data_IF_371904504122
#
_entry.id   IF_371904504122
#
_cell.length_a   1.000
_cell.length_b   1.000
_cell.length_c   1.000
_cell.angle_alpha   90.00
_cell.angle_beta   90.00
_cell.angle_gamma   90.00
#
_symmetry.space_group_name_H-M   'P 1'
#
loop_
_entity.id
_entity.type
_entity.pdbx_description
1 polymer ?
#
# COMPACT_ATOMS: atom_id res chain seq x y z
N UNK A 1 -8.10 -13.71 -3.00
CA UNK A 1 -8.05 -11.96 -2.78
C UNK A 1 -8.44 -11.32 -2.44
N UNK A 2 -8.63 -10.23 -1.68
CA UNK A 2 -8.96 -9.32 -1.12
C UNK A 2 -10.54 -8.89 -2.04
N UNK A 3 -10.19 -8.92 -3.26
CA UNK A 3 -11.42 -8.40 -4.17
C UNK A 3 -12.76 -9.15 -4.37
N UNK A 4 -11.74 -10.55 -4.23
CA UNK A 4 -12.79 -11.53 -4.42
C UNK A 4 -13.70 -11.50 -2.97
N UNK A 5 -13.46 -11.60 -1.75
CA UNK A 5 -13.91 -11.30 -0.49
C UNK A 5 -14.94 -10.57 -0.81
N UNK A 6 -14.86 -8.76 -1.07
CA UNK A 6 -15.34 -8.11 -1.35
C UNK A 6 -16.95 -8.18 -2.15
N UNK A 7 -16.03 -8.84 -3.30
CA UNK A 7 -17.46 -9.86 -4.33
C UNK A 7 -18.07 -10.47 -3.86
N UNK A 8 -17.71 -11.19 -3.34
CA UNK A 8 -18.21 -12.64 -2.46
C UNK A 8 -19.01 -11.79 -1.26
N UNK A 9 -19.30 -10.24 -0.69
CA UNK A 9 -19.98 -9.60 0.03
C UNK A 9 -21.12 -8.81 -0.88
N UNK A 10 -20.89 -9.07 -2.27
CA UNK A 10 -22.09 -8.36 -2.83
C UNK A 10 -21.25 -6.48 -3.33
N UNK A 11 -20.19 -6.45 -3.10
CA UNK A 11 -19.37 -5.45 -3.73
C UNK A 11 -18.96 -5.62 -4.85
N UNK A 12 -18.77 -4.42 -5.55
CA UNK A 12 -18.19 -4.33 -6.73
C UNK A 12 -16.85 -3.77 -6.32
N UNK A 13 -15.61 -4.58 -7.00
CA UNK A 13 -14.52 -4.47 -6.94
C UNK A 13 -13.54 -3.60 -7.90
N UNK A 14 -12.89 -2.60 -8.27
CA UNK A 14 -12.39 -2.18 -9.02
C UNK A 14 -10.63 -1.50 -9.15
N UNK A 15 -9.96 -1.40 -10.03
CA UNK A 15 -8.66 -0.85 -9.41
C UNK A 15 -8.38 0.20 -10.75
N UNK A 16 -8.19 1.32 -10.05
CA UNK A 16 -7.80 2.55 -11.07
C UNK A 16 -6.20 2.80 -10.70
N UNK A 17 -5.39 3.27 -12.13
CA UNK A 17 -4.26 4.01 -11.88
C UNK A 17 -4.20 4.50 -13.52
N UNK A 18 -3.02 5.36 -13.21
CA UNK A 18 -3.21 6.61 -14.53
C UNK A 18 -2.25 5.91 -15.74
N UNK A 19 -1.36 4.51 -15.41
CA UNK A 19 -0.33 4.15 -16.32
C UNK A 19 -1.10 2.95 -16.71
N UNK A 20 -0.12 2.28 -18.04
CA UNK A 20 -0.68 1.19 -19.36
C UNK A 20 -0.68 0.11 -17.87
N UNK A 21 -1.50 -0.23 -18.09
CA UNK A 21 -2.27 -1.49 -17.26
C UNK A 21 -1.31 -2.50 -17.61
N UNK A 22 -0.67 -2.66 -18.67
CA UNK A 22 0.65 -3.81 -19.46
C UNK A 22 1.98 -3.59 -18.19
N UNK A 23 2.23 -2.62 -17.72
CA UNK A 23 2.95 -2.32 -17.07
C UNK A 23 3.36 -3.08 -15.43
N UNK A 24 4.16 -3.87 -15.13
CA UNK A 24 4.30 -5.08 -14.12
C UNK A 24 3.19 -6.33 -14.34
N UNK A 25 2.38 -6.22 -15.73
CA UNK A 25 2.23 -7.23 -15.81
C UNK A 25 0.11 -7.11 -14.68
N UNK A 26 0.01 -5.79 -14.48
CA UNK A 26 -1.22 -5.59 -13.84
C UNK A 26 -2.55 -6.35 -14.88
N UNK A 27 -2.51 -6.16 -15.77
CA UNK A 27 -3.68 -6.74 -16.48
C UNK A 27 -3.63 -8.30 -16.17
N UNK A 28 -3.08 -9.61 -15.59
CA UNK A 28 -2.99 -10.63 -15.80
C UNK A 28 -3.51 -10.34 -14.31
N UNK A 29 -2.54 -9.60 -13.34
CA UNK A 29 -3.24 -9.58 -11.79
C UNK A 29 -4.46 -9.16 -11.70
N UNK A 30 -4.61 -8.17 -12.35
CA UNK A 30 -5.90 -7.81 -11.94
C UNK A 30 -7.37 -9.12 -12.07
N UNK A 31 -7.05 -9.99 -13.36
CA UNK A 31 -8.13 -10.95 -13.54
C UNK A 31 -7.93 -12.08 -12.50
N UNK A 32 -6.60 -12.25 -12.09
CA UNK A 32 -6.41 -13.51 -11.21
C UNK A 32 -6.68 -13.13 -9.52
N UNK A 33 -6.71 -11.55 -9.35
CA UNK A 33 -7.13 -11.52 -8.01
C UNK A 33 -8.67 -11.10 -7.81
N UNK A 34 -9.09 -11.35 -9.32
CA UNK A 34 -11.23 -11.05 -9.21
C UNK A 34 -11.70 -9.50 -9.11
N UNK A 35 -10.53 -8.32 -9.59
CA UNK A 35 -11.07 -7.16 -10.14
C UNK A 35 -11.94 -7.19 -11.08
N UNK A 36 -13.18 -6.74 -10.99
CA UNK A 36 -14.09 -6.54 -12.32
C UNK A 36 -13.44 -5.78 -13.20
N UNK A 37 -13.07 -4.95 -12.91
CA UNK A 37 -12.08 -3.58 -14.25
C UNK A 37 -10.87 -3.24 -14.08
N UNK A 38 -9.68 -2.49 -14.56
CA UNK A 38 -8.77 -2.31 -14.37
C UNK A 38 -9.12 -0.47 -15.07
N UNK A 39 -9.17 0.56 -14.50
CA UNK A 39 -9.52 1.82 -15.15
C UNK A 39 -8.34 2.34 -15.12
N UNK A 40 -7.12 2.32 -16.43
CA UNK A 40 -6.27 3.04 -16.72
C UNK A 40 -6.21 4.35 -17.56
N UNK A 41 -6.05 5.45 -16.59
CA UNK A 41 -6.26 6.69 -17.72
C UNK A 41 -5.33 6.92 -19.28
N UNK A 42 -4.12 5.79 -19.07
CA UNK A 42 -3.84 6.05 -20.54
C UNK A 42 -4.70 5.47 -21.42
N UNK A 43 -5.41 4.04 -20.97
CA UNK A 43 -6.11 3.37 -22.02
C UNK A 43 -7.59 3.93 -22.35
N UNK A 44 -8.14 4.56 -21.65
CA UNK A 44 -9.14 5.31 -21.47
C UNK A 44 -9.08 6.92 -22.51
N UNK A 45 -7.69 6.94 -23.15
CA UNK A 45 -7.32 8.46 -23.59
C UNK A 45 -7.19 9.18 -22.73
N UNK A 46 -7.29 9.29 -22.00
CA UNK A 46 -7.26 11.02 -21.02
C UNK A 46 -5.92 11.40 -21.36
N UNK A 47 -5.94 13.04 -21.99
CA UNK A 47 -4.66 13.97 -22.11
C UNK A 47 -3.72 14.00 -21.66
N UNK A 48 -2.35 13.23 -21.61
CA UNK A 48 -1.18 13.64 -21.01
C UNK A 48 -1.15 14.65 -19.63
N UNK A 49 -1.71 16.03 -19.88
CA UNK A 49 -1.59 17.16 -19.49
C UNK A 49 -2.56 17.25 -18.24
N UNK A 50 -3.86 16.44 -18.53
CA UNK A 50 -4.82 16.11 -17.43
C UNK A 50 -4.34 14.89 -16.41
N UNK A 51 -4.01 14.01 -16.90
CA UNK A 51 -3.44 12.84 -15.92
C UNK A 51 -2.08 12.29 -15.43
N UNK A 52 -1.77 13.65 -15.47
CA UNK A 52 -0.13 13.99 -14.90
C UNK A 52 -0.20 13.78 -13.26
N UNK A 53 -0.94 14.15 -13.01
CA UNK A 53 -1.45 14.33 -11.30
C UNK A 53 -2.56 13.48 -10.85
N UNK A 54 -2.25 13.07 -9.61
CA UNK A 54 -3.09 12.17 -8.82
C UNK A 54 -4.63 12.60 -8.83
N UNK A 55 -4.79 14.14 -8.21
CA UNK A 55 -6.28 14.85 -8.63
C UNK A 55 -6.84 14.32 -9.70
N UNK A 56 -6.30 14.29 -10.69
CA UNK A 56 -7.03 13.50 -11.81
C UNK A 56 -8.10 12.56 -11.96
N UNK A 57 -7.33 11.22 -11.26
CA UNK A 57 -8.29 10.38 -10.68
C UNK A 57 -10.21 10.50 -10.44
N UNK A 58 -10.16 11.68 -9.51
CA UNK A 58 -11.53 12.39 -8.89
C UNK A 58 -11.70 13.83 -9.65
N UNK A 59 -11.14 14.23 -10.68
CA UNK A 59 -11.69 15.18 -11.33
C UNK A 59 -11.89 15.20 -12.43
N UNK A 60 -10.98 14.33 -13.13
CA UNK A 60 -12.37 13.82 -14.25
C UNK A 60 -13.47 12.67 -13.82
N UNK A 61 -14.78 13.78 -14.08
CA UNK A 61 -16.01 12.92 -13.86
C UNK A 61 -16.32 11.34 -14.34
N UNK A 62 -15.69 10.96 -15.33
CA UNK A 62 -16.24 9.33 -15.51
C UNK A 62 -15.12 8.67 -14.63
N UNK A 63 -14.27 8.91 -14.37
CA UNK A 63 -13.13 8.22 -13.28
C UNK A 63 -13.93 8.42 -12.35
N UNK A 64 -14.05 9.64 -11.46
CA UNK A 64 -14.64 9.70 -10.11
C UNK A 64 -15.98 9.23 -9.69
N UNK A 65 -17.01 8.65 -11.05
CA UNK A 65 -17.93 8.01 -10.67
C UNK A 65 -17.46 6.50 -10.97
N UNK A 66 -16.43 6.11 -11.21
CA UNK A 66 -16.14 4.85 -11.26
C UNK A 66 -15.36 4.73 -9.57
N UNK A 67 -14.43 5.52 -9.69
CA UNK A 67 -13.96 5.50 -8.14
C UNK A 67 -14.85 5.00 -6.60
N UNK A 68 -16.61 6.47 -6.99
CA UNK A 68 -17.20 6.64 -6.08
C UNK A 68 -18.60 6.44 -6.69
N UNK A 69 -19.15 5.31 -6.81
CA UNK A 69 -20.31 5.05 -7.83
C UNK A 69 -21.25 5.22 -7.17
N UNK A 70 -22.34 5.42 -7.56
CA UNK A 70 -23.88 5.71 -6.93
C UNK A 70 -24.07 4.71 -5.98
N UNK A 71 -23.90 3.35 -6.09
CA UNK A 71 -24.40 2.10 -5.47
C UNK A 71 -23.36 2.09 -4.58
N UNK A 72 -24.00 2.02 -2.98
CA UNK A 72 -23.48 1.67 -1.92
C UNK A 72 -22.37 0.86 -1.39
N UNK A 73 -22.26 -0.29 -2.04
CA UNK A 73 -21.19 -1.29 -2.02
C UNK A 73 -19.57 -1.38 -3.00
N UNK A 74 -18.83 -1.08 -2.94
CA UNK A 74 -18.00 -0.80 -3.50
C UNK A 74 -16.43 -0.60 -2.96
N UNK A 75 -15.33 -1.12 -3.76
CA UNK A 75 -14.07 -1.25 -3.55
C UNK A 75 -13.63 -0.90 -4.65
N UNK A 76 -12.75 0.23 -4.46
CA UNK A 76 -11.84 1.32 -4.79
C UNK A 76 -10.56 1.11 -4.54
N UNK A 77 -9.56 0.62 -5.46
CA UNK A 77 -8.57 -0.08 -5.41
C UNK A 77 -7.53 1.08 -6.19
N UNK A 78 -6.75 2.18 -5.41
CA UNK A 78 -6.46 3.15 -6.22
C UNK A 78 -4.70 3.28 -6.29
N UNK A 79 -4.20 3.26 -7.35
CA UNK A 79 -2.52 3.33 -7.34
C UNK A 79 -2.75 5.29 -8.17
N UNK A 80 -1.67 5.86 -6.77
CA UNK A 80 -1.42 7.11 -7.13
C UNK A 80 0.11 7.31 -7.60
N UNK A 81 0.28 8.03 -8.01
CA UNK A 81 1.92 8.14 -9.04
C UNK A 81 2.61 9.53 -9.34
N UNK A 82 1.82 10.31 -8.42
CA UNK A 82 2.48 12.03 -8.67
C UNK A 82 4.12 11.85 -7.75
N UNK A 83 3.98 11.46 -6.52
CA UNK A 83 5.11 11.01 -5.97
C UNK A 83 6.20 10.00 -6.31
N UNK A 84 6.60 10.05 -7.69
CA UNK A 84 7.01 9.13 -8.42
C UNK A 84 8.39 9.51 -8.50
N UNK A 85 9.37 9.11 -7.75
CA UNK A 85 11.25 9.44 -9.24
C UNK A 85 11.36 9.08 -10.60
N UNK A 86 12.10 9.81 -11.18
CA UNK A 86 13.11 10.90 -9.89
C UNK A 86 12.83 12.12 -9.92
N UNK A 87 13.20 12.82 -8.65
CA UNK A 87 12.97 14.49 -8.05
C UNK A 87 13.58 15.45 -8.88
N UNK A 88 12.96 15.54 -10.27
CA UNK A 88 13.69 16.66 -10.65
C UNK A 88 12.67 17.25 -11.52
N UNK A 89 12.69 18.80 -12.35
CA UNK A 89 11.66 19.61 -12.99
C UNK A 89 11.68 19.69 -14.35
N UNK A 90 12.57 18.80 -14.96
CA UNK A 90 12.44 17.72 -16.33
C UNK A 90 11.36 16.48 -16.29
N UNK A 91 11.27 16.28 -15.19
CA UNK A 91 10.06 15.08 -14.90
C UNK A 91 8.86 15.78 -15.19
N UNK A 92 7.87 15.65 -15.73
CA UNK A 92 6.45 15.62 -15.91
C UNK A 92 5.89 16.11 -14.38
N UNK A 93 5.88 14.61 -13.78
CA UNK A 93 5.19 14.68 -12.35
C UNK A 93 6.06 16.27 -11.33
N UNK A 94 6.80 16.29 -11.31
CA UNK A 94 7.42 17.63 -10.38
C UNK A 94 7.15 18.65 -11.14
N UNK A 95 7.20 19.00 -12.31
CA UNK A 95 7.15 19.87 -13.31
C UNK A 95 5.37 20.13 -12.75
N UNK A 96 4.50 19.37 -13.03
CA UNK A 96 3.04 19.80 -12.78
C UNK A 96 2.59 20.07 -11.36
N UNK A 97 3.60 19.70 -10.55
CA UNK A 97 3.31 19.68 -9.13
C UNK A 97 3.75 21.34 -8.36
N UNK A 98 4.36 22.02 -9.15
CA UNK A 98 5.08 23.41 -8.74
C UNK A 98 4.22 24.36 -8.80
N UNK A 99 4.41 25.26 -7.60
CA UNK A 99 4.30 26.62 -7.74
C UNK A 99 5.57 27.39 -8.22
N UNK A 100 4.41 28.42 -8.89
CA UNK A 100 5.90 29.34 -8.88
C UNK A 100 7.02 30.38 -8.61
N UNK A 101 6.29 29.77 -7.00
CA UNK A 101 7.32 30.19 -5.58
C UNK A 101 8.76 28.87 -6.03
N UNK A 102 8.01 28.05 -5.95
CA UNK A 102 8.83 26.78 -5.68
C UNK A 102 9.94 26.35 -7.24
N UNK A 103 9.21 27.37 -8.40
CA UNK A 103 10.08 26.92 -9.64
C UNK A 103 10.92 27.86 -9.21
N UNK A 104 10.72 29.38 -8.98
CA UNK A 104 11.41 30.05 -8.79
C UNK A 104 12.74 29.91 -7.60
N UNK A 105 12.56 29.19 -7.02
CA UNK A 105 13.70 29.05 -5.75
C UNK A 105 14.38 28.12 -6.24
N UNK A 106 13.74 27.39 -7.42
CA UNK A 106 14.86 26.15 -8.12
C UNK A 106 16.17 26.80 -8.99
N UNK A 107 15.53 27.82 -9.89
CA UNK A 107 15.85 28.67 -10.55
C UNK A 107 17.13 29.66 -9.70
N UNK A 108 16.79 30.05 -8.42
CA UNK A 108 17.78 30.61 -7.72
C UNK A 108 18.66 29.77 -6.95
N UNK A 109 18.95 28.01 -7.47
CA UNK A 109 20.04 27.50 -6.76
C UNK A 109 19.78 26.76 -5.62
N UNK A 110 18.44 26.97 -5.17
CA UNK A 110 18.00 25.35 -4.10
C UNK A 110 17.78 24.14 -4.38
N UNK A 111 17.96 23.36 -3.42
CA UNK A 111 17.83 21.95 -3.81
C UNK A 111 16.34 21.29 -4.21
N UNK A 112 16.65 21.41 -5.51
CA UNK A 112 15.36 21.13 -6.51
C UNK A 112 14.78 19.31 -5.92
N UNK A 113 15.83 18.77 -5.89
CA UNK A 113 14.86 17.18 -5.07
C UNK A 113 13.84 17.16 -4.68
N UNK A 114 14.62 18.37 -3.22
CA UNK A 114 14.08 18.78 -1.97
C UNK A 114 12.61 19.22 -2.48
N UNK A 115 12.19 20.22 -3.39
CA UNK A 115 11.39 20.63 -3.48
C UNK A 115 10.63 19.91 -4.36
N UNK A 116 10.80 18.92 -5.51
CA UNK A 116 9.88 17.97 -5.94
C UNK A 116 9.38 17.10 -5.51
N UNK A 117 10.35 16.20 -4.10
CA UNK A 117 9.73 15.38 -3.74
C UNK A 117 8.38 15.98 -2.74
N UNK A 118 8.78 17.52 -2.25
CA UNK A 118 7.38 17.70 -0.68
C UNK A 118 6.34 18.28 -2.31
N UNK A 119 6.54 18.76 -3.40
CA UNK A 119 5.36 19.21 -4.22
C UNK A 119 4.86 18.13 -4.94
N UNK A 120 5.26 16.84 -5.08
CA UNK A 120 4.90 15.46 -6.05
C UNK A 120 4.13 15.13 -4.32
N UNK A 121 4.11 15.06 -3.27
CA UNK A 121 3.55 14.62 -1.94
C UNK A 121 2.61 15.00 -1.65
N UNK A 122 3.01 16.87 -1.96
CA UNK A 122 1.71 17.25 -1.52
C UNK A 122 0.10 17.11 -2.40
N UNK A 123 0.83 16.77 -4.09
CA UNK A 123 -0.43 16.58 -4.88
C UNK A 123 -1.15 14.72 -4.62
N UNK A 124 -0.31 13.82 -4.23
CA UNK A 124 -0.67 12.86 -3.71
C UNK A 124 -1.44 13.57 -2.05
N UNK A 125 -1.54 14.15 -1.32
CA UNK A 125 -2.31 15.08 0.12
C UNK A 125 -3.71 15.49 -0.79
N UNK A 126 -3.46 16.51 -1.80
CA UNK A 126 -4.83 17.54 -2.33
C UNK A 126 -5.48 15.80 -3.34
N UNK A 127 -4.99 14.82 -3.74
CA UNK A 127 -5.54 13.66 -3.77
C UNK A 127 -6.53 13.37 -3.06
N UNK A 128 -5.92 13.04 -1.07
CA UNK A 128 -7.06 12.66 0.03
C UNK A 128 -8.14 14.31 -0.21
N UNK A 129 -7.85 15.36 -0.38
CA UNK A 129 -8.79 16.56 -0.27
C UNK A 129 -9.90 16.34 -1.03
N UNK A 130 -9.62 16.03 -2.54
CA UNK A 130 -10.45 16.05 -3.39
C UNK A 130 -11.08 14.92 -3.02
N UNK A 131 -10.83 13.57 -2.79
CA UNK A 131 -11.53 12.47 -2.22
C UNK A 131 -12.86 12.89 -1.30
N UNK A 132 -12.33 13.44 -0.22
CA UNK A 132 -13.67 13.48 0.71
C UNK A 132 -14.12 14.78 0.21
N UNK A 133 -14.57 15.48 -0.76
CA UNK A 133 -14.88 16.86 -1.30
C UNK A 133 -15.88 15.70 -1.68
N UNK A 134 -15.33 14.77 -3.24
CA UNK A 134 -16.26 13.74 -4.13
C UNK A 134 -17.48 12.89 -2.77
N UNK A 135 -16.51 12.44 -1.76
CA UNK A 135 -17.61 11.79 -0.95
C UNK A 135 -18.67 12.26 -0.49
N UNK A 136 -18.35 13.66 0.33
CA UNK A 136 -19.29 14.54 0.91
C UNK A 136 -19.98 15.41 -0.06
N UNK A 137 -19.66 15.53 -0.98
CA UNK A 137 -20.92 15.82 -2.36
C UNK A 137 -21.92 14.44 -2.94
N UNK A 138 -21.43 13.14 -2.44
CA UNK A 138 -22.06 12.23 -2.71
C UNK A 138 -22.63 11.66 -1.77
N UNK A 139 -22.45 12.22 -0.62
CA UNK A 139 -23.38 12.07 0.64
C UNK A 139 -22.92 10.61 1.11
N UNK A 140 -21.64 10.11 0.60
CA UNK A 140 -21.31 8.59 1.09
C UNK A 140 -19.91 8.95 2.43
N UNK A 141 -19.33 9.84 2.40
CA UNK A 141 -18.07 10.04 3.36
C UNK A 141 -18.31 9.37 4.73
N UNK A 142 -19.75 9.53 5.19
CA UNK A 142 -20.01 8.77 6.55
C UNK A 142 -20.09 7.11 6.34
N UNK A 143 -20.31 6.50 5.13
CA UNK A 143 -20.50 5.38 4.87
C UNK A 143 -19.28 4.72 4.03
N UNK A 144 -17.96 5.28 4.33
CA UNK A 144 -16.90 4.94 3.07
C UNK A 144 -15.83 4.80 4.13
N UNK A 145 -15.32 3.69 4.25
CA UNK A 145 -13.58 3.65 4.85
C UNK A 145 -12.43 3.95 4.19
N UNK A 146 -11.80 5.16 4.35
CA UNK A 146 -10.51 5.21 3.47
C UNK A 146 -8.98 4.46 4.04
N UNK A 147 -8.81 3.95 3.13
CA UNK A 147 -7.44 3.03 3.79
C UNK A 147 -6.43 3.87 2.84
N UNK A 148 -5.03 4.20 3.51
CA UNK A 148 -4.16 4.73 2.86
C UNK A 148 -2.77 3.77 3.23
N UNK A 149 -1.94 3.00 2.49
CA UNK A 149 -0.67 2.18 2.34
C UNK A 149 0.00 2.43 1.39
N UNK A 150 1.29 2.89 2.18
CA UNK A 150 2.06 3.56 1.28
C UNK A 150 2.97 1.94 0.59
N UNK A 151 3.35 1.95 -0.32
CA UNK A 151 4.25 1.13 -1.12
C UNK A 151 5.25 0.63 -0.88
N UNK A 152 5.90 1.99 -0.57
CA UNK A 152 7.69 1.65 -0.03
C UNK A 152 8.38 2.76 0.45
N UNK A 153 9.47 3.27 0.88
CA UNK A 153 9.88 4.39 0.93
C UNK A 153 10.12 5.03 -0.16
N UNK A 154 11.07 6.29 0.00
CA UNK A 154 11.38 7.33 -1.20
C UNK A 154 12.45 6.90 -1.78
N UNK A 155 12.80 5.72 -2.63
CA UNK A 155 14.29 5.11 -2.80
C UNK A 155 14.44 5.73 -3.97
N UNK A 156 13.79 6.41 -4.97
CA UNK A 156 14.54 7.55 -5.71
C UNK A 156 15.24 8.92 -5.28
N UNK A 157 14.75 9.16 -4.00
CA UNK A 157 15.68 10.77 -3.58
C UNK A 157 17.03 10.35 -3.56
N UNK A 158 17.79 11.05 -4.18
CA UNK A 158 19.59 10.92 -4.10
C UNK A 158 19.82 10.96 -2.69
N UNK A 159 20.26 11.87 -2.08
CA UNK A 159 20.41 12.25 -0.75
C UNK A 159 19.55 11.29 0.21
N UNK A 160 20.46 9.77 0.23
CA UNK A 160 19.80 8.46 1.29
C UNK A 160 19.64 8.80 2.52
N UNK A 161 21.39 9.62 2.85
CA UNK A 161 21.45 9.81 4.37
C UNK A 161 20.24 10.86 4.95
N UNK A 162 19.72 11.70 4.44
CA UNK A 162 18.55 12.44 4.80
C UNK A 162 17.22 11.79 5.21
N UNK A 163 17.31 10.88 3.99
CA UNK A 163 16.17 9.70 4.25
C UNK A 163 16.47 8.83 6.48
N UNK A 164 17.53 8.60 5.82
CA UNK A 164 17.89 7.00 7.63
C UNK A 164 17.93 8.47 8.30
N UNK A 165 17.83 10.04 7.73
CA UNK A 165 18.58 10.84 9.55
C UNK A 165 16.90 11.30 9.65
N UNK A 166 15.81 11.35 8.69
CA UNK A 166 14.84 11.57 9.08
C UNK A 166 14.01 10.38 9.44
N UNK A 167 14.18 9.11 9.33
CA UNK A 167 13.44 8.27 9.59
C UNK A 167 13.82 7.53 11.31
N UNK A 168 14.84 8.17 11.34
CA UNK A 168 15.72 7.08 12.89
C UNK A 168 16.10 6.16 12.53
N UNK A 169 16.68 5.58 11.11
CA UNK A 169 17.52 4.83 11.06
C UNK A 169 18.53 4.08 10.75
N UNK A 170 19.32 3.13 10.86
CA UNK A 170 20.29 3.25 11.58
C UNK A 170 20.79 1.81 10.50
N UNK A 171 19.81 1.15 9.80
CA UNK A 171 19.61 -0.29 9.07
C UNK A 171 18.51 -0.17 7.76
N UNK A 172 18.67 -0.34 6.58
CA UNK A 172 17.60 -0.09 5.34
C UNK A 172 16.33 -0.66 5.41
N UNK A 173 16.53 -1.71 6.23
CA UNK A 173 14.67 -2.40 6.67
C UNK A 173 14.01 -1.12 7.76
N UNK A 174 14.68 -0.78 8.37
CA UNK A 174 13.89 1.02 8.96
C UNK A 174 13.25 1.58 8.42
N UNK A 175 14.03 1.70 6.80
CA UNK A 175 13.32 2.53 5.88
C UNK A 175 12.35 2.38 5.49
N UNK A 176 11.74 0.91 5.23
CA UNK A 176 10.26 -0.02 5.19
C UNK A 176 9.44 0.49 6.05
N UNK A 177 9.83 1.15 7.06
CA UNK A 177 8.19 1.62 7.98
C UNK A 177 7.76 3.03 7.70
N UNK A 178 6.75 2.52 7.47
CA UNK A 178 5.99 3.57 6.13
C UNK A 178 4.80 3.75 6.88
N UNK A 179 4.27 4.81 6.43
CA UNK A 179 2.92 4.99 7.24
C UNK A 179 1.94 4.09 6.45
N UNK A 180 0.68 3.55 7.40
CA UNK A 180 -0.34 2.74 7.49
C UNK A 180 -1.65 3.74 8.03
N UNK A 181 -2.87 3.74 7.11
CA UNK A 181 -3.97 4.30 7.81
C UNK A 181 -5.14 3.68 7.64
N UNK A 182 -5.94 4.06 8.59
CA UNK A 182 -7.31 3.25 8.47
C UNK A 182 -8.01 4.77 8.83
N UNK A 183 -9.35 5.17 8.02
CA UNK A 183 -9.85 6.11 8.68
C UNK A 183 -11.71 5.66 8.14
N UNK A 184 -12.18 6.11 9.08
CA UNK A 184 -13.74 5.73 8.67
C UNK A 184 -14.47 7.27 9.61
N UNK A 185 -15.26 7.62 9.73
CA UNK A 185 -16.34 8.52 10.43
C UNK A 185 -16.73 8.03 11.78
N UNK A 186 -16.62 6.97 11.76
CA UNK A 186 -17.55 6.21 12.92
C UNK A 186 -15.84 5.51 14.01
N UNK A 187 -14.78 5.74 13.42
CA UNK A 187 -13.88 6.05 14.48
C UNK A 187 -13.72 6.90 15.20
N UNK A 188 -14.86 7.25 16.30
CA UNK A 188 -14.53 8.84 16.82
C UNK A 188 -13.31 8.44 18.28
N UNK A 189 -12.58 7.76 18.11
CA UNK A 189 -10.98 7.86 19.17
C UNK A 189 -9.66 7.33 18.00
N UNK A 190 -9.07 8.42 17.45
CA UNK A 190 -7.63 7.35 16.64
C UNK A 190 -7.06 6.53 17.60
N UNK A 191 -6.63 5.31 17.17
CA UNK A 191 -6.28 4.53 17.74
C UNK A 191 -4.50 3.95 17.56
N UNK A 192 -3.62 4.00 17.99
CA UNK A 192 -2.32 4.05 17.49
C UNK A 192 -1.98 2.39 17.34
N UNK A 193 -1.49 2.00 16.24
CA UNK A 193 -1.71 0.34 16.42
C UNK A 193 0.14 0.50 17.04
N UNK A 194 0.95 -0.37 18.19
CA UNK A 194 2.09 -0.04 18.34
C UNK A 194 2.62 -0.88 18.02
N UNK A 195 2.63 -2.33 17.79
CA UNK A 195 3.00 -3.64 17.49
C UNK A 195 3.42 -3.54 15.82
N UNK A 196 4.29 -4.19 15.79
CA UNK A 196 5.22 -3.87 14.06
C UNK A 196 4.30 -4.69 13.57
N UNK A 197 3.92 -4.55 12.10
CA UNK A 197 2.57 -4.78 10.89
C UNK A 197 3.40 -4.97 9.50
N UNK A 198 3.42 -5.75 8.99
CA UNK A 198 3.68 -5.63 7.81
C UNK A 198 2.48 -5.62 6.68
N UNK A 199 2.72 -5.47 5.37
CA UNK A 199 2.17 -5.29 4.48
C UNK A 199 0.92 -6.68 3.83
N UNK A 200 1.83 -7.94 4.73
CA UNK A 200 0.94 -9.33 4.41
C UNK A 200 -0.42 -9.36 5.53
N UNK A 201 -0.12 -8.91 6.83
CA UNK A 201 -0.74 -8.22 7.38
C UNK A 201 -2.63 -7.58 6.64
N UNK A 202 -2.13 -6.74 6.14
CA UNK A 202 -3.24 -6.28 5.48
C UNK A 202 -4.41 -6.63 5.29
N UNK A 203 -4.37 -8.00 4.21
CA UNK A 203 -5.35 -8.68 3.97
C UNK A 203 -6.47 -9.11 5.01
N UNK A 204 -5.85 -10.08 5.79
CA UNK A 204 -6.53 -10.57 7.14
C UNK A 204 -7.31 -9.17 7.77
N UNK A 205 -6.69 -8.44 8.29
CA UNK A 205 -7.33 -6.97 8.83
C UNK A 205 -8.10 -6.24 8.33
N UNK A 206 -8.50 -5.94 7.05
CA UNK A 206 -9.34 -5.40 6.18
C UNK A 206 -10.74 -6.49 6.12
N UNK A 207 -10.04 -7.79 5.66
CA UNK A 207 -11.24 -8.24 5.80
C UNK A 207 -11.83 -8.80 7.17
N UNK A 208 -11.04 -8.75 8.27
CA UNK A 208 -12.08 -8.79 9.67
C UNK A 208 -12.86 -7.72 9.61
N UNK A 209 -11.86 -6.60 9.84
CA UNK A 209 -12.50 -5.29 10.01
C UNK A 209 -14.58 -4.98 9.15
N UNK A 210 -14.34 -5.27 7.89
CA UNK A 210 -15.67 -5.55 6.96
C UNK A 210 -16.32 -6.48 7.65
N UNK A 211 -15.87 -7.98 7.92
CA UNK A 211 -16.59 -9.26 8.55
C UNK A 211 -16.75 -10.02 6.97
N UNK A 212 -15.79 -9.77 6.47
CA UNK A 212 -15.71 -10.52 5.03
C UNK A 212 -15.73 -12.10 5.43
N UNK A 213 -16.09 -13.41 5.01
CA UNK A 213 -15.50 -14.33 5.23
C UNK A 213 -14.25 -15.04 4.66
N UNK A 214 -13.34 -15.43 5.53
CA UNK A 214 -12.35 -15.57 5.17
C UNK A 214 -11.14 -16.75 5.77
N UNK A 215 -11.10 -17.84 5.60
CA UNK A 215 -10.15 -18.60 6.42
C UNK A 215 -8.92 -18.34 6.26
N UNK A 216 -8.54 -17.62 7.64
CA UNK A 216 -7.06 -17.26 7.75
C UNK A 216 -5.84 -17.99 8.13
N UNK A 217 -5.80 -19.17 7.97
CA UNK A 217 -4.82 -20.01 7.93
C UNK A 217 -4.21 -20.27 6.07
N UNK A 218 -4.90 -19.59 5.30
CA UNK A 218 -4.58 -18.97 3.11
C UNK A 218 -3.65 -18.21 3.68
N UNK A 219 -3.54 -17.10 4.75
CA UNK A 219 -2.70 -15.96 4.81
C UNK A 219 -1.48 -16.23 5.73
N UNK A 220 -0.64 -15.76 4.98
CA UNK A 220 0.78 -15.58 5.66
C UNK A 220 0.36 -14.09 7.01
N UNK A 221 0.27 -13.49 6.75
CA UNK A 221 -0.17 -12.42 7.48
C UNK A 221 -0.97 -12.62 8.74
N UNK A 222 -1.55 -11.87 9.55
CA UNK A 222 -2.83 -11.80 10.19
C UNK A 222 -3.44 -10.61 10.50
N UNK A 223 -4.53 -10.69 10.93
CA UNK A 223 -5.37 -9.11 11.33
C UNK A 223 -4.26 -8.43 12.55
N UNK A 224 -4.08 -7.28 12.57
CA UNK A 224 -3.07 -7.15 13.67
C UNK A 224 -4.23 -5.72 14.60
N UNK A 225 -5.77 -5.99 14.47
CA UNK A 225 -6.48 -5.86 15.59
C UNK A 225 -6.74 -7.23 16.34
N UNK A 226 -6.41 -8.16 16.10
CA UNK A 226 -6.40 -9.45 16.82
C UNK A 226 -5.82 -9.56 18.38
N UNK A 227 -6.42 -9.66 19.53
CA UNK A 227 -5.49 -9.90 20.61
C UNK A 227 -4.56 -11.07 20.77
N UNK A 228 -4.52 -11.59 20.06
CA UNK A 228 -3.00 -12.77 20.31
C UNK A 228 -2.72 -12.06 18.78
N UNK A 229 -2.00 -11.07 18.47
CA UNK A 229 -1.10 -10.47 17.43
C UNK A 229 -0.12 -10.32 18.57
N UNK A 230 0.96 -10.80 17.45
CA UNK A 230 2.24 -10.99 18.03
C UNK A 230 3.32 -9.84 17.96
N UNK A 231 3.16 -9.02 16.62
CA UNK A 231 3.53 -8.08 16.42
C UNK A 231 5.19 -8.50 15.40
N UNK A 232 5.28 -9.26 14.24
CA UNK A 232 6.67 -9.83 13.87
C UNK A 232 6.50 -9.27 12.32
N UNK A 233 7.88 -8.93 11.94
CA UNK A 233 7.73 -8.03 10.56
C UNK A 233 9.60 -9.04 10.38
N UNK A 234 9.92 -9.79 9.28
CA UNK A 234 10.91 -10.48 8.44
C UNK A 234 10.78 -9.75 7.18
N UNK A 235 12.30 -9.94 7.01
CA UNK A 235 12.83 -9.42 5.21
C UNK A 235 13.25 -10.58 4.80
N UNK A 236 13.57 -10.04 3.34
CA UNK A 236 13.60 -10.84 2.60
C UNK A 236 14.99 -11.67 2.83
N UNK A 237 16.23 -11.34 3.37
CA UNK A 237 17.39 -12.04 4.09
C UNK A 237 17.40 -12.47 5.25
N UNK A 238 16.33 -12.94 5.72
CA UNK A 238 15.88 -13.38 6.72
C UNK A 238 16.16 -12.91 8.19
N UNK A 239 16.70 -11.46 7.72
CA UNK A 239 16.18 -10.64 9.86
C UNK A 239 15.06 -10.10 9.82
N UNK A 240 14.62 -10.51 10.98
CA UNK A 240 13.37 -10.24 11.73
C UNK A 240 13.63 -8.98 12.74
N UNK A 241 12.45 -8.27 13.06
CA UNK A 241 11.98 -6.99 14.22
C UNK A 241 10.67 -7.31 14.69
N UNK A 242 10.73 -7.72 15.93
CA UNK A 242 9.14 -7.72 16.74
C UNK A 242 8.67 -6.66 17.66
N UNK A 243 9.31 -5.28 17.21
CA UNK A 243 9.13 -4.24 18.09
C UNK A 243 10.14 -3.90 19.21
N UNK A 244 11.04 -4.98 19.47
CA UNK A 244 11.94 -5.24 20.70
C UNK A 244 12.91 -5.90 20.20
N UNK A 245 13.30 -6.71 19.56
CA UNK A 245 14.43 -7.07 19.25
C UNK A 245 14.63 -7.23 17.66
N UNK A 246 15.54 -6.91 16.99
CA UNK A 246 16.05 -7.11 15.67
C UNK A 246 17.34 -7.63 15.63
N UNK A 247 17.11 -8.78 14.84
CA UNK A 247 18.22 -10.08 14.59
C UNK A 247 18.60 -9.94 12.98
N UNK A 248 19.62 -9.96 12.54
CA UNK A 248 20.22 -10.01 11.66
C UNK A 248 21.53 -10.69 11.29
N UNK A 249 21.87 -11.38 10.39
CA UNK A 249 23.60 -12.06 10.41
C UNK A 249 23.73 -12.92 11.38
N UNK A 250 22.98 -13.28 11.69
CA UNK A 250 23.27 -14.03 13.44
C UNK A 250 23.25 -12.90 14.49
N UNK A 251 23.12 -11.66 14.58
CA UNK A 251 23.53 -11.21 15.85
C UNK A 251 22.34 -10.42 15.81
N UNK A 252 22.46 -9.82 17.18
CA UNK A 252 21.02 -9.28 18.09
C UNK A 252 22.28 -7.52 17.88
N UNK A 253 21.07 -7.04 16.92
CA UNK A 253 21.54 -5.32 16.07
C UNK A 253 20.52 -4.63 17.12
N UNK A 254 19.10 -4.92 17.68
CA UNK A 254 18.62 -4.15 18.78
C UNK A 254 18.34 -5.24 19.92
N UNK A 255 18.16 -4.66 21.07
CA UNK A 255 17.41 -5.35 22.07
C UNK A 255 18.10 -6.73 23.06
N UNK A 256 18.08 -6.87 23.90
CA UNK A 256 19.08 -7.39 25.36
C UNK A 256 18.29 -8.69 25.77
N UNK A 257 19.02 -9.48 26.22
CA UNK A 257 18.55 -10.41 27.25
C UNK A 257 17.58 -11.55 26.74
N UNK A 258 18.13 -12.03 25.25
CA UNK A 258 16.87 -12.90 24.19
C UNK A 258 17.66 -14.39 24.26
N UNK A 259 17.01 -15.57 24.59
CA UNK A 259 17.71 -16.63 24.50
C UNK A 259 17.90 -17.31 23.80
N UNK A 260 18.93 -18.14 22.90
CA UNK A 260 19.17 -18.82 21.60
C UNK A 260 17.80 -19.63 21.55
N UNK A 261 17.33 -20.24 22.39
CA UNK A 261 16.04 -21.07 22.13
C UNK A 261 15.22 -20.31 21.74
N UNK A 262 14.69 -18.94 21.46
CA UNK A 262 14.32 -17.95 21.39
C UNK A 262 14.18 -17.39 20.11
N UNK A 263 15.25 -16.90 19.76
CA UNK A 263 16.21 -17.00 18.60
C UNK A 263 16.02 -17.74 17.19
N UNK A 264 16.13 -19.18 17.74
CA UNK A 264 16.03 -20.46 16.88
C UNK A 264 14.52 -20.26 16.50
N UNK A 265 13.63 -20.22 17.20
CA UNK A 265 12.14 -20.73 17.30
C UNK A 265 11.83 -19.52 16.39
N UNK A 266 12.04 -18.28 16.74
CA UNK A 266 11.43 -17.53 15.52
C UNK A 266 11.95 -17.63 14.24
N UNK A 267 13.64 -18.04 14.18
CA UNK A 267 14.26 -18.14 12.83
C UNK A 267 13.44 -19.58 12.33
N UNK A 268 13.02 -20.60 12.85
CA UNK A 268 12.82 -21.45 12.26
C UNK A 268 11.01 -21.49 11.86
N UNK A 269 10.64 -20.37 12.49
CA UNK A 269 8.90 -19.63 12.20
C UNK A 269 8.86 -19.01 10.88
N UNK A 270 9.96 -18.16 10.78
CA UNK A 270 10.62 -17.57 9.33
C UNK A 270 10.69 -18.39 8.08
N UNK A 271 11.45 -18.91 8.13
CA UNK A 271 12.09 -20.16 7.67
C UNK A 271 10.69 -21.09 7.07
N UNK A 272 10.05 -21.26 7.52
CA UNK A 272 8.74 -22.62 7.07
C UNK A 272 8.00 -21.36 6.78
N UNK A 273 7.64 -20.12 7.33
CA UNK A 273 6.66 -19.06 6.36
C UNK A 273 7.30 -19.36 4.78
N UNK A 274 8.47 -18.78 4.61
CA UNK A 274 9.20 -18.55 3.58
C UNK A 274 9.23 -19.53 2.45
N UNK A 275 9.41 -20.59 2.50
CA UNK A 275 9.50 -22.39 2.37
C UNK A 275 7.97 -22.40 1.61
N UNK A 276 6.66 -22.13 2.42
CA UNK A 276 5.61 -22.52 2.62
C UNK A 276 4.71 -21.49 1.55
N UNK A 277 5.13 -20.22 1.66
CA UNK A 277 5.17 -19.17 0.74
C UNK A 277 5.31 -19.02 -0.75
N UNK A 278 7.11 -19.94 -0.99
CA UNK A 278 8.29 -20.08 -2.51
C UNK A 278 6.66 -21.62 -2.94
N UNK A 279 6.30 -22.85 -2.05
CA UNK A 279 5.83 -23.89 -2.61
C UNK A 279 4.50 -23.34 -2.98
N UNK A 280 3.64 -22.63 -2.45
CA UNK A 280 2.71 -21.93 -3.21
C UNK A 280 2.44 -21.08 -4.15
N UNK A 281 3.34 -20.47 -4.42
CA UNK A 281 4.00 -19.71 -5.67
C UNK A 281 4.25 -20.61 -6.78
N UNK A 282 5.15 -21.27 -6.77
CA UNK A 282 6.04 -22.49 -7.16
C UNK A 282 4.95 -23.46 -8.20
N UNK A 283 4.17 -23.86 -7.02
CA UNK A 283 3.47 -25.35 -7.50
C UNK A 283 2.17 -24.92 -7.99
N UNK A 284 1.37 -23.20 -7.91
CA UNK A 284 0.13 -22.88 -7.63
C UNK A 284 -0.99 -23.89 -7.43
N UNK A 285 -0.81 -23.97 -5.85
CA UNK A 285 -1.47 -25.04 -5.10
C UNK A 285 -2.40 -24.33 -5.27
N UNK A 286 -3.69 -23.15 -5.03
CA UNK A 286 -4.76 -22.74 -4.82
C UNK A 286 -5.62 -23.63 -6.21
N UNK A 287 -4.78 -23.66 -7.14
CA UNK A 287 -5.48 -24.55 -8.45
C UNK A 287 -5.78 -25.80 -8.18
N UNK A 288 -4.77 -26.59 -7.21
CA UNK A 288 -4.50 -27.84 -7.51
C UNK A 288 -5.93 -27.95 -6.02
N UNK A 289 -5.43 -27.29 -5.09
CA UNK A 289 -6.87 -27.29 -3.77
C UNK A 289 -8.46 -26.96 -4.72
N UNK A 290 -8.39 -26.09 -5.86
CA UNK A 290 -9.86 -26.10 -6.30
C UNK A 290 -9.88 -27.22 -6.81
N UNK A 291 -9.42 -27.76 -8.05
CA UNK A 291 -9.46 -28.81 -8.21
C UNK A 291 -10.10 -29.95 -7.70
N UNK A 292 -9.34 -30.12 -6.18
CA UNK A 292 -9.67 -31.47 -5.36
C UNK A 292 -10.78 -31.16 -5.02
N UNK A 293 -11.42 -29.84 -4.61
CA UNK A 293 -12.76 -29.34 -3.81
C UNK A 293 -14.28 -29.62 -4.54
N UNK A 294 -13.95 -29.28 -6.19
CA UNK A 294 -14.97 -29.52 -7.49
C UNK A 294 -14.89 -31.08 -7.63
N UNK A 295 -14.00 -32.23 -7.80
CA UNK A 295 -13.96 -33.55 -7.67
C UNK A 295 -14.39 -34.41 -6.82
N UNK A 296 -14.89 -33.82 -5.53
CA UNK A 296 -15.31 -34.44 -4.33
C UNK A 296 -17.18 -33.67 -4.52
#
# INVERSE_FOLDING_TARGET
>A
SLPNLFKNAGYTANYFHQNKKSYYNRIQMTRTFGYENYYSSYELRIPLEERVLDTHLLKNEMLRDKIVPDHDKFMSFIITYSAHTPYNIERTQCNASLTEKERLNIEQGKDENKICIKAQARETDNFFEELLKVLEEKEKLDNTVIIGITDHYAYGYPNREEIYKKKNANDINFLHKVPFFIWSSDINKSTKVKEVNSNLDFVPTVAALFGLEFESKYFVGKNIFSPNYEGLVFFSEYSWYNGEVYYKDGEILKGENVSDDYLSKINRKINNILDINEKILSTNYFQVIKKRLVSN
#
